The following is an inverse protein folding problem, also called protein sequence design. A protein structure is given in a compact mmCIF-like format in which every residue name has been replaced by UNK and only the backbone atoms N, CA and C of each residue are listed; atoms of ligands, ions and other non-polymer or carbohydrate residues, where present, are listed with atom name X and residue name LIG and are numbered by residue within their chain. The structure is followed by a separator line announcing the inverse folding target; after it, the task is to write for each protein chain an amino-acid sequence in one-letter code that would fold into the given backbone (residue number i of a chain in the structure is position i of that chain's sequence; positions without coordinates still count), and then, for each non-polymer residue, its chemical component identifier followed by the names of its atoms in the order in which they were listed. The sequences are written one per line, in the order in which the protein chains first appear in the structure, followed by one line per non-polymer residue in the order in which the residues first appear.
data_IF_557285186249
#
_entry.id   IF_557285186249
#
_cell.length_a   1.000
_cell.length_b   1.000
_cell.length_c   1.000
_cell.angle_alpha   90.00
_cell.angle_beta   90.00
_cell.angle_gamma   90.00
#
_symmetry.space_group_name_H-M   'P 1'
#
loop_
_entity.id
_entity.type
_entity.pdbx_description
1 polymer ?
#
# COMPACT_ATOMS: atom_id res chain seq x y z
N UNK A 1 -14.06 1.28 -75.48
CA UNK A 1 -13.24 0.58 -74.42
C UNK A 1 -13.61 1.10 -73.22
N UNK A 2 -14.16 -0.15 -72.19
CA UNK A 2 -15.08 0.27 -70.82
C UNK A 2 -13.82 0.10 -69.79
N UNK A 3 -12.88 1.35 -69.26
CA UNK A 3 -11.82 0.97 -68.44
C UNK A 3 -12.58 1.22 -66.93
N UNK A 4 -12.65 -0.59 -66.28
CA UNK A 4 -12.90 -0.52 -64.78
C UNK A 4 -11.91 -0.30 -64.00
N UNK A 5 -11.99 0.89 -63.55
CA UNK A 5 -11.65 1.14 -62.22
C UNK A 5 -11.48 0.44 -60.64
N UNK A 6 -10.62 -0.41 -60.17
CA UNK A 6 -11.24 -1.47 -58.81
C UNK A 6 -11.27 -0.28 -57.85
N UNK A 7 -12.50 0.13 -56.96
CA UNK A 7 -12.55 0.49 -56.28
C UNK A 7 -11.77 -0.48 -54.58
N UNK A 8 -11.11 0.05 -54.74
CA UNK A 8 -9.83 -0.76 -53.56
C UNK A 8 -10.83 -0.02 -52.02
N UNK A 9 -11.63 -1.15 -51.25
CA UNK A 9 -12.33 -0.96 -49.77
C UNK A 9 -11.29 -1.09 -48.59
N UNK A 10 -11.01 -0.15 -48.39
CA UNK A 10 -10.05 0.27 -47.24
C UNK A 10 -10.78 -0.27 -45.59
N UNK A 11 -10.58 -1.59 -45.55
CA UNK A 11 -11.66 -2.03 -43.99
C UNK A 11 -10.73 -1.11 -42.76
N UNK A 12 -11.15 0.00 -42.12
CA UNK A 12 -10.36 -0.05 -40.97
C UNK A 12 -10.72 -0.60 -39.89
N UNK A 13 -9.45 -1.33 -39.50
CA UNK A 13 -9.50 -1.97 -38.30
C UNK A 13 -9.37 -1.22 -36.99
N UNK A 14 -11.17 -1.10 -36.35
CA UNK A 14 -11.39 -0.59 -35.44
C UNK A 14 -10.35 -0.97 -34.34
N UNK A 15 -9.24 -0.60 -33.55
CA UNK A 15 -8.11 -0.44 -32.76
C UNK A 15 -9.09 -1.19 -31.70
N UNK A 16 -8.34 -2.47 -31.00
CA UNK A 16 -9.13 -2.80 -29.57
C UNK A 16 -9.06 -1.76 -28.50
N UNK A 17 -10.46 -1.97 -27.70
CA UNK A 17 -10.55 -0.61 -26.57
C UNK A 17 -9.09 -1.03 -25.66
N UNK A 18 -8.37 -0.04 -25.31
CA UNK A 18 -7.67 -0.07 -23.89
C UNK A 18 -8.33 0.68 -22.76
N UNK A 19 -7.37 0.22 -21.79
CA UNK A 19 -7.52 0.39 -20.49
C UNK A 19 -7.99 2.20 -20.07
N UNK A 20 -7.24 2.85 -21.07
CA UNK A 20 -7.37 4.31 -20.85
C UNK A 20 -8.75 4.77 -21.51
N UNK A 21 -9.66 4.53 -22.37
CA UNK A 21 -10.71 3.87 -22.94
C UNK A 21 -11.92 4.55 -22.17
N UNK A 22 -11.59 3.87 -20.65
CA UNK A 22 -12.34 3.22 -19.69
C UNK A 22 -12.42 4.02 -18.06
N UNK A 23 -10.51 4.08 -17.96
CA UNK A 23 -10.24 4.41 -16.80
C UNK A 23 -9.00 5.48 -16.84
N UNK A 24 -8.99 6.78 -16.30
CA UNK A 24 -8.21 7.76 -15.82
C UNK A 24 -7.16 6.75 -14.88
N UNK A 25 -5.85 7.05 -15.37
CA UNK A 25 -4.75 6.10 -14.44
C UNK A 25 -3.78 7.37 -14.29
N UNK A 26 -3.75 7.73 -13.80
CA UNK A 26 -2.67 8.82 -12.68
C UNK A 26 -1.25 8.48 -11.65
N UNK A 27 0.19 8.56 -12.10
CA UNK A 27 0.45 8.78 -11.12
C UNK A 27 0.89 8.98 -10.12
N UNK A 28 0.97 8.83 -8.76
CA UNK A 28 1.38 9.47 -7.73
C UNK A 28 3.21 9.40 -7.57
N UNK A 29 4.19 10.61 -7.85
CA UNK A 29 5.41 10.77 -7.53
C UNK A 29 5.96 10.35 -6.44
N UNK A 30 6.90 9.38 -6.34
CA UNK A 30 7.52 8.54 -5.10
C UNK A 30 8.26 9.14 -4.81
N UNK A 31 8.78 9.43 -3.61
CA UNK A 31 10.07 9.54 -2.77
C UNK A 31 11.23 9.20 -3.38
N UNK A 32 12.28 9.97 -3.63
CA UNK A 32 13.20 10.32 -4.16
C UNK A 32 14.43 9.24 -3.85
N UNK A 33 14.86 7.90 -4.69
CA UNK A 33 15.66 7.21 -4.11
C UNK A 33 14.76 6.17 -3.41
N UNK A 34 13.96 5.98 -3.36
CA UNK A 34 13.14 5.01 -2.24
C UNK A 34 12.45 3.85 -3.35
N UNK A 35 13.26 2.35 -2.84
CA UNK A 35 12.40 1.45 -3.84
C UNK A 35 11.04 1.07 -2.81
N UNK A 36 9.71 2.09 -3.19
CA UNK A 36 8.49 2.15 -2.50
C UNK A 36 7.93 0.53 -2.23
N UNK A 37 8.28 -0.76 -3.06
CA UNK A 37 8.03 -1.87 -2.96
C UNK A 37 6.91 -2.64 -1.79
N UNK A 38 5.26 -1.55 -2.23
CA UNK A 38 4.45 -1.66 -1.36
C UNK A 38 3.84 -2.67 -0.85
N UNK A 39 4.21 -2.68 0.78
CA UNK A 39 3.58 -3.73 1.81
C UNK A 39 2.12 -3.60 1.95
N UNK A 40 1.52 -2.45 2.41
CA UNK A 40 0.92 -2.07 2.84
C UNK A 40 -0.05 -0.67 2.36
N UNK A 41 -1.52 0.02 2.25
CA UNK A 41 -1.95 1.44 2.52
C UNK A 41 -2.92 1.38 3.12
N UNK A 42 -3.06 2.59 4.19
CA UNK A 42 -4.21 2.58 4.82
C UNK A 42 -4.72 4.07 4.74
N UNK A 43 -5.59 4.31 4.33
CA UNK A 43 -6.60 5.94 4.44
C UNK A 43 -6.43 6.66 5.81
N UNK A 44 -5.80 7.57 5.83
CA UNK A 44 -6.20 9.03 7.10
C UNK A 44 -6.82 9.91 6.92
N UNK A 45 -6.81 10.11 8.21
CA UNK A 45 -8.19 11.95 8.05
C UNK A 45 -7.13 12.53 7.50
N UNK A 46 -8.30 13.81 6.91
CA UNK A 46 -7.26 14.92 6.28
C UNK A 46 -6.66 14.49 5.16
N UNK A 47 -7.50 13.34 4.06
CA UNK A 47 -7.25 12.81 3.10
C UNK A 47 -5.27 12.53 2.81
N UNK A 48 -4.72 12.45 4.00
CA UNK A 48 -3.45 11.27 3.92
C UNK A 48 -3.63 10.00 3.73
N UNK A 49 -2.55 9.75 2.96
CA UNK A 49 -2.54 7.77 2.54
C UNK A 49 -1.00 7.55 3.36
N UNK A 50 -1.17 6.64 4.30
CA UNK A 50 0.06 6.21 5.03
C UNK A 50 0.55 5.01 3.78
N UNK A 51 1.89 4.79 3.73
CA UNK A 51 1.81 3.51 2.96
C UNK A 51 3.31 2.92 3.89
N UNK A 52 3.51 1.81 3.66
CA UNK A 52 4.39 0.92 4.27
C UNK A 52 5.25 0.46 2.71
N UNK A 53 6.53 0.23 2.93
CA UNK A 53 7.67 -0.77 2.04
C UNK A 53 7.93 -1.69 2.50
N UNK A 54 7.73 -2.99 1.43
CA UNK A 54 8.38 -4.26 2.17
C UNK A 54 9.88 -4.57 2.68
N UNK A 55 10.69 -2.75 2.81
CA UNK A 55 11.61 -3.16 3.52
C UNK A 55 11.91 -2.41 4.50
N UNK A 56 10.54 -2.04 5.46
CA UNK A 56 10.02 -1.89 6.73
C UNK A 56 10.51 -0.20 7.01
N UNK A 57 9.92 0.40 5.84
CA UNK A 57 9.39 2.31 5.96
C UNK A 57 8.41 2.10 6.01
N UNK A 58 7.94 3.32 7.03
CA UNK A 58 6.26 3.59 7.01
C UNK A 58 6.62 5.36 6.42
N UNK A 59 5.78 5.65 5.31
CA UNK A 59 5.51 6.95 4.57
C UNK A 59 3.97 7.49 4.50
N UNK A 60 3.89 8.59 5.41
CA UNK A 60 2.84 9.57 5.39
C UNK A 60 2.53 10.28 4.05
N UNK A 61 1.52 10.48 2.44
CA UNK A 61 1.72 10.84 1.63
C UNK A 61 0.79 12.34 1.88
N UNK A 62 1.05 12.95 1.43
CA UNK A 62 -0.20 13.95 1.73
C UNK A 62 -0.48 14.95 0.40
N UNK A 63 -1.45 15.09 -0.41
CA UNK A 63 -1.70 15.74 -1.80
C UNK A 63 -2.58 14.26 -2.85
N UNK A 64 -2.53 13.24 -2.19
CA UNK A 64 -2.80 12.26 -2.95
C UNK A 64 -4.13 12.25 -3.99
N UNK A 65 -5.29 13.08 -3.59
CA UNK A 65 -6.63 13.41 -3.57
C UNK A 65 -6.35 14.62 -4.66
N UNK A 66 -5.52 15.43 -4.67
CA UNK A 66 -5.59 16.54 -5.77
C UNK A 66 -5.73 16.51 -6.83
N UNK A 67 -6.09 16.88 -7.55
CA UNK A 67 -6.01 17.82 -9.47
C UNK A 67 -4.58 17.66 -9.62
N UNK A 68 -3.77 18.55 -9.14
CA UNK A 68 -2.23 18.58 -9.40
C UNK A 68 -0.86 17.51 -8.51
N UNK A 69 -1.11 16.62 -8.68
CA UNK A 69 -0.40 15.26 -8.50
C UNK A 69 1.03 15.20 -8.18
N UNK A 70 2.05 16.67 -8.96
CA UNK A 70 3.28 17.29 -8.73
C UNK A 70 3.31 17.47 -7.27
N UNK A 71 2.46 18.14 -6.35
CA UNK A 71 2.35 18.64 -5.58
C UNK A 71 2.30 17.39 -4.30
N UNK A 72 2.33 16.52 -4.35
CA UNK A 72 2.55 15.15 -3.87
C UNK A 72 3.60 15.44 -2.51
N UNK A 73 3.29 15.50 -1.36
CA UNK A 73 4.81 15.39 -0.18
C UNK A 73 4.66 14.02 0.23
N UNK A 74 5.73 13.65 0.36
CA UNK A 74 6.01 12.23 1.14
C UNK A 74 6.55 12.57 2.70
N UNK A 75 6.32 12.10 4.07
CA UNK A 75 7.76 12.36 5.03
C UNK A 75 7.33 11.08 5.67
N UNK A 76 8.54 10.20 6.07
CA UNK A 76 9.01 9.32 6.44
C UNK A 76 8.77 9.47 8.17
N UNK A 77 7.36 8.46 8.51
CA UNK A 77 7.24 8.70 9.41
C UNK A 77 7.19 7.41 10.40
N UNK A 78 7.96 6.48 9.68
CA UNK A 78 8.70 5.56 10.57
C UNK A 78 9.64 3.88 9.92
N UNK A 79 10.35 3.50 10.28
CA UNK A 79 11.60 2.80 10.11
C UNK A 79 11.53 1.78 10.63
N UNK A 80 12.63 0.75 10.04
CA UNK A 80 12.75 -0.39 10.75
C UNK A 80 11.57 -1.29 10.77
N UNK A 81 10.50 -1.41 10.41
CA UNK A 81 9.41 -2.24 10.43
C UNK A 81 9.35 -3.56 10.22
N UNK A 82 9.22 -4.63 10.05
CA UNK A 82 9.66 -5.91 9.70
C UNK A 82 8.73 -6.38 9.13
N UNK A 83 8.73 -6.43 7.36
CA UNK A 83 7.70 -6.45 6.57
C UNK A 83 6.69 -6.35 6.19
N UNK A 84 5.89 -5.11 6.80
CA UNK A 84 4.38 -4.72 7.52
C UNK A 84 3.89 -5.45 6.10
N UNK A 85 2.85 -5.90 6.22
CA UNK A 85 1.64 -6.68 5.55
C UNK A 85 0.12 -6.01 5.47
N UNK A 86 -0.02 -5.62 6.23
CA UNK A 86 -1.43 -5.58 6.74
C UNK A 86 -1.17 -3.80 7.80
N UNK A 87 -2.38 -3.04 7.20
CA UNK A 87 -2.65 -1.51 7.58
C UNK A 87 -3.34 -0.48 7.99
N UNK A 88 -3.64 -0.31 8.96
CA UNK A 88 -5.47 1.23 8.83
C UNK A 88 -5.06 1.69 10.06
N UNK A 89 -5.58 3.02 9.92
CA UNK A 89 -5.93 4.29 10.62
C UNK A 89 -7.17 3.50 11.45
N UNK A 90 -6.81 3.95 12.71
CA UNK A 90 -8.29 3.89 14.03
C UNK A 90 -7.65 4.65 14.83
N UNK A 91 -8.34 5.12 15.38
CA UNK A 91 -8.22 5.83 17.07
C UNK A 91 -6.98 6.78 17.06
N UNK A 92 -6.51 7.57 16.27
CA UNK A 92 -5.24 8.43 16.07
C UNK A 92 -4.36 7.67 16.29
N UNK A 93 -4.20 6.42 15.58
CA UNK A 93 -2.79 5.45 15.70
C UNK A 93 -3.14 4.56 14.09
N UNK A 94 -2.03 4.23 13.59
CA UNK A 94 -1.91 2.95 12.38
C UNK A 94 -1.53 2.17 13.16
N UNK A 95 -2.45 1.03 13.02
CA UNK A 95 -2.08 -0.35 13.46
C UNK A 95 -1.64 -0.92 12.28
N UNK A 96 -0.93 -1.71 12.56
CA UNK A 96 -0.07 -2.85 11.46
C UNK A 96 0.23 -4.22 11.80
N UNK A 97 0.03 -5.19 11.29
CA UNK A 97 0.61 -6.23 10.89
C UNK A 97 2.02 -6.62 9.87
N UNK A 98 3.04 -6.59 11.41
CA UNK A 98 4.04 -7.29 11.05
C UNK A 98 4.28 -8.36 11.03
N UNK A 99 5.52 -9.03 10.82
CA UNK A 99 6.32 -10.57 10.66
C UNK A 99 5.87 -10.86 11.92
N UNK A 100 6.43 -10.49 13.20
CA UNK A 100 6.22 -11.04 14.15
C UNK A 100 5.19 -10.16 15.36
N UNK A 101 5.06 -9.87 15.00
CA UNK A 101 3.78 -8.79 15.68
C UNK A 101 2.58 -7.89 14.86
N UNK A 102 1.30 -8.02 15.35
CA UNK A 102 0.75 -6.68 15.23
C UNK A 102 0.90 -5.32 16.39
N UNK A 103 1.15 -4.53 15.44
CA UNK A 103 1.81 -2.77 16.06
C UNK A 103 0.72 -2.15 15.85
N UNK A 104 0.85 -1.19 17.15
CA UNK A 104 -0.05 0.30 17.45
C UNK A 104 1.12 1.11 17.16
N UNK A 105 1.16 2.21 16.78
CA UNK A 105 2.09 3.03 15.94
C UNK A 105 1.71 4.67 16.22
N UNK A 106 2.01 5.78 17.04
CA UNK A 106 1.34 6.98 17.03
C UNK A 106 2.68 7.78 17.70
N UNK A 107 2.57 8.86 16.44
CA UNK A 107 2.75 10.47 16.76
C UNK A 107 1.79 11.34 18.02
N UNK A 108 2.81 11.27 19.30
CA UNK A 108 2.19 11.81 20.25
C UNK A 108 2.35 13.31 20.07
N UNK A 109 3.39 14.03 19.66
CA UNK A 109 3.83 15.34 19.95
C UNK A 109 3.44 16.12 18.39
N UNK A 110 3.11 15.57 17.59
CA UNK A 110 2.49 15.92 16.15
C UNK A 110 4.06 16.43 15.17
N UNK A 111 4.81 15.99 15.33
CA UNK A 111 6.10 16.40 15.10
C UNK A 111 6.03 15.74 13.39
N UNK A 112 5.19 14.61 13.14
CA UNK A 112 4.78 13.94 11.90
C UNK A 112 5.51 13.04 11.99
N UNK A 113 6.10 12.17 12.85
CA UNK A 113 6.86 10.68 12.91
C UNK A 113 6.55 10.31 14.31
N UNK A 114 6.34 8.90 14.11
CA UNK A 114 6.00 8.14 15.02
C UNK A 114 7.12 7.97 16.62
N UNK A 115 6.34 8.34 17.43
CA UNK A 115 7.25 8.31 18.62
C UNK A 115 6.89 7.04 19.66
N UNK A 116 5.68 6.02 19.89
CA UNK A 116 5.56 5.62 20.49
C UNK A 116 4.91 3.97 19.48
N UNK A 117 5.77 3.06 19.99
CA UNK A 117 4.88 1.54 18.90
C UNK A 117 4.93 0.69 20.63
N UNK A 118 3.70 0.21 20.50
CA UNK A 118 3.06 -0.60 21.13
C UNK A 118 2.82 -2.28 20.28
N UNK A 119 2.99 -3.05 21.21
CA UNK A 119 3.09 -4.65 20.41
C UNK A 119 1.61 -5.13 21.29
N UNK A 120 0.87 -4.96 20.57
CA UNK A 120 -0.63 -5.77 20.59
C UNK A 120 -0.87 -7.25 20.64
N UNK A 121 0.01 -8.07 19.87
CA UNK A 121 0.04 -9.71 19.97
C UNK A 121 0.98 -9.49 19.05
N UNK A 122 1.97 -10.51 19.71
CA UNK A 122 2.99 -11.08 18.96
C UNK A 122 3.02 -13.13 19.67
N UNK A 123 1.81 -13.15 19.54
CA UNK A 123 1.60 -14.70 19.69
C UNK A 123 1.86 -15.97 19.04
N UNK A 124 1.84 -15.33 17.60
CA UNK A 124 2.72 -16.18 16.51
C UNK A 124 3.95 -16.00 16.50
N UNK A 125 5.04 -17.08 17.33
CA UNK A 125 6.49 -16.99 16.85
C UNK A 125 6.94 -16.91 15.73
N UNK A 126 8.34 -16.48 15.39
CA UNK A 126 9.14 -16.70 13.88
C UNK A 126 10.04 -17.47 14.30
N UNK A 127 10.67 -18.45 13.43
CA UNK A 127 11.70 -19.42 13.28
C UNK A 127 12.89 -18.54 12.62
N UNK A 128 12.27 -17.68 11.83
CA UNK A 128 13.32 -17.17 10.55
C UNK A 128 13.74 -18.10 9.59
N UNK A 129 12.92 -18.43 9.20
CA UNK A 129 12.43 -19.52 7.74
C UNK A 129 11.90 -17.65 6.73
N UNK A 130 12.72 -18.62 6.03
CA UNK A 130 12.18 -17.25 4.73
C UNK A 130 10.70 -17.49 4.28
N UNK A 131 9.85 -18.61 3.92
CA UNK A 131 8.24 -18.45 4.01
C UNK A 131 7.81 -18.48 5.81
N UNK A 132 7.74 -17.03 6.07
CA UNK A 132 6.77 -16.68 7.20
C UNK A 132 6.80 -15.85 7.28
N UNK A 133 5.40 -15.25 6.88
CA UNK A 133 4.73 -13.77 6.25
C UNK A 133 3.52 -14.09 7.41
N UNK A 134 3.18 -12.95 8.01
CA UNK A 134 2.14 -12.73 8.69
C UNK A 134 1.25 -11.51 7.63
N UNK A 135 0.25 -11.37 7.17
CA UNK A 135 -0.55 -10.54 6.70
C UNK A 135 -1.81 -10.06 7.36
N UNK A 136 -2.23 -9.13 7.69
CA UNK A 136 -3.26 -8.64 8.22
C UNK A 136 -4.37 -7.86 7.56
N UNK A 137 -5.37 -7.99 8.51
CA UNK A 137 -6.67 -7.43 8.03
C UNK A 137 -7.06 -6.06 8.24
N UNK A 138 -7.60 -5.44 7.68
CA UNK A 138 -8.70 -4.15 8.69
C UNK A 138 -9.82 -4.87 9.34
N UNK A 139 -10.42 -3.91 11.05
CA UNK A 139 -10.83 -4.81 11.88
C UNK A 139 -12.33 -5.22 11.32
N UNK A 140 -12.47 -6.56 11.63
CA UNK A 140 -14.24 -6.14 10.81
C UNK A 140 -15.04 -5.91 11.78
N UNK A 141 -16.43 -6.11 11.93
CA UNK A 141 -17.43 -5.45 12.48
C UNK A 141 -17.38 -5.33 14.10
N UNK A 142 -16.67 -6.28 14.54
CA UNK A 142 -16.52 -6.63 15.90
C UNK A 142 -15.29 -5.78 16.54
N UNK A 143 -14.57 -5.65 15.56
CA UNK A 143 -13.46 -5.09 15.72
C UNK A 143 -12.11 -5.99 15.81
N UNK A 144 -12.20 -7.54 15.63
CA UNK A 144 -11.02 -8.14 15.11
C UNK A 144 -10.65 -7.91 14.13
N UNK A 145 -9.09 -8.63 14.31
CA UNK A 145 -8.19 -8.16 13.38
C UNK A 145 -7.77 -9.70 13.06
N UNK A 146 -7.93 -9.95 11.70
CA UNK A 146 -7.50 -11.24 11.55
C UNK A 146 -6.00 -10.96 10.16
N UNK A 147 -5.17 -12.43 11.43
CA UNK A 147 -4.00 -12.62 11.25
C UNK A 147 -4.20 -13.74 9.88
N UNK A 148 -3.50 -13.48 9.07
CA UNK A 148 -3.33 -14.88 8.25
C UNK A 148 -1.73 -15.20 8.35
N UNK A 149 -1.65 -16.44 8.49
CA UNK A 149 0.04 -16.80 9.36
C UNK A 149 0.57 -17.98 7.85
N UNK A 150 1.48 -17.51 7.07
CA UNK A 150 2.13 -18.15 6.02
C UNK A 150 3.52 -18.65 6.71
N UNK A 151 3.04 -19.49 7.79
CA UNK A 151 4.45 -20.14 9.04
C UNK A 151 4.67 -21.42 8.71
N UNK A 152 5.97 -21.83 7.95
CA UNK A 152 6.63 -22.55 7.81
C UNK A 152 7.57 -23.28 9.47
N UNK A 153 6.91 -23.98 10.22
CA UNK A 153 7.86 -24.66 10.80
C UNK A 153 7.89 -23.71 12.11
N UNK A 154 7.12 -22.86 12.37
CA UNK A 154 7.05 -21.72 13.26
C UNK A 154 5.91 -22.51 14.73
N UNK A 155 4.99 -23.37 14.60
CA UNK A 155 4.25 -23.75 15.68
C UNK A 155 5.15 -25.56 15.97
N UNK A 156 5.27 -25.29 17.35
CA UNK A 156 5.58 -26.48 18.20
C UNK A 156 5.58 -26.25 19.46
#
# INVERSE_FOLDING_TARGET
MRFLFPLILTATLAGAATQSDFYTREEIPLPPSEAMEIGSIALMPDQKVAVTTRRGDLWICTGAYGDDLSKVTWKKFAQNLHEPLGMFWKDGALWLTQRPEVSKIRDTDNDGVADTFETVSSDWGIKGDYHEYAFGSTPDKNGDIWVVLCLTGSFT
#
